data_IF_219363660992
#
_entry.id   IF_219363660992
#
_cell.length_a   1.000
_cell.length_b   1.000
_cell.length_c   1.000
_cell.angle_alpha   90.00
_cell.angle_beta   90.00
_cell.angle_gamma   90.00
#
_symmetry.space_group_name_H-M   'P 1'
#
loop_
_entity.id
_entity.type
_entity.pdbx_description
1 polymer ?
#
# COMPACT_ATOMS: atom_id res chain seq x y z
N UNK A 1 -3.46 -5.11 28.62
CA UNK A 1 -4.04 -3.90 28.47
C UNK A 1 -3.75 -3.67 27.12
N UNK A 2 -5.01 -3.94 25.45
CA UNK A 2 -3.91 -3.83 24.58
C UNK A 2 -4.03 -2.29 24.48
N UNK A 3 -2.45 -1.78 23.67
CA UNK A 3 -2.11 -0.86 23.82
C UNK A 3 -2.86 -0.59 22.36
N UNK A 4 -3.85 0.68 21.95
CA UNK A 4 -4.76 1.00 20.52
C UNK A 4 -3.30 0.78 19.57
N UNK A 5 -3.28 0.17 18.25
CA UNK A 5 -2.46 0.56 17.18
C UNK A 5 -2.69 1.56 16.66
N UNK A 6 -1.72 2.35 16.26
CA UNK A 6 -1.45 3.90 15.19
C UNK A 6 -2.69 3.94 14.85
N UNK A 7 -3.33 4.60 14.84
CA UNK A 7 -4.59 4.91 13.87
C UNK A 7 -4.12 6.05 12.94
N UNK A 8 -3.80 6.19 11.59
CA UNK A 8 -3.21 7.01 11.01
C UNK A 8 -4.26 7.81 10.85
N UNK A 9 -5.34 8.95 10.81
CA UNK A 9 -6.29 9.45 10.58
C UNK A 9 -5.40 10.88 9.96
N UNK A 10 -4.37 10.67 9.16
CA UNK A 10 -3.53 11.77 9.06
C UNK A 10 -3.95 11.76 7.53
N UNK A 11 -4.19 13.05 7.10
CA UNK A 11 -3.80 12.67 5.25
C UNK A 11 -2.99 13.28 5.07
N UNK A 12 -2.09 14.26 5.51
CA UNK A 12 -0.59 14.18 5.42
C UNK A 12 0.40 12.94 5.55
N UNK A 13 0.14 12.26 4.29
CA UNK A 13 1.74 11.50 4.52
C UNK A 13 2.85 11.74 4.61
N UNK A 14 3.22 13.41 5.58
CA UNK A 14 3.81 13.60 5.89
C UNK A 14 4.95 12.77 7.14
N UNK A 15 5.76 11.85 7.26
CA UNK A 15 6.52 11.33 7.40
C UNK A 15 6.47 9.46 7.76
N UNK A 16 5.71 9.32 6.55
CA UNK A 16 5.32 8.24 5.89
C UNK A 16 6.55 7.69 5.27
N UNK A 17 7.15 8.42 4.48
CA UNK A 17 8.59 7.71 4.16
C UNK A 17 9.26 7.25 5.17
N UNK A 18 9.85 7.56 6.49
CA UNK A 18 10.32 7.67 7.12
C UNK A 18 9.88 6.38 7.98
N UNK A 19 8.91 5.69 8.46
CA UNK A 19 8.47 4.87 9.00
C UNK A 19 8.33 3.67 7.86
N UNK A 20 8.20 3.88 6.49
CA UNK A 20 8.48 2.84 5.47
C UNK A 20 9.79 2.46 5.43
N UNK A 21 11.04 3.15 5.42
CA UNK A 21 12.40 3.12 5.67
C UNK A 21 12.70 2.13 7.12
N UNK A 22 12.11 2.28 8.66
CA UNK A 22 12.39 1.50 9.24
C UNK A 22 11.55 0.32 8.92
N UNK A 23 10.65 0.09 8.60
CA UNK A 23 9.81 -0.85 8.78
C UNK A 23 10.66 -2.46 8.57
N UNK A 24 10.29 -3.59 8.75
CA UNK A 24 11.15 -4.49 8.91
C UNK A 24 10.58 -5.15 6.90
N UNK A 25 9.42 -5.32 6.71
CA UNK A 25 9.07 -5.02 5.63
C UNK A 25 7.32 -4.16 5.15
N UNK A 26 8.07 -3.94 3.93
CA UNK A 26 6.67 -3.11 3.30
C UNK A 26 6.32 -3.40 1.77
N UNK A 27 4.98 -3.61 1.70
CA UNK A 27 4.62 -4.29 0.19
C UNK A 27 3.43 -3.06 -0.17
N UNK A 28 3.15 -2.73 -1.28
CA UNK A 28 2.52 -1.83 -1.76
C UNK A 28 1.24 -3.26 -2.69
N UNK A 29 -0.29 -3.09 -2.35
CA UNK A 29 -1.32 -4.05 -3.08
C UNK A 29 -2.07 -2.92 -4.03
N UNK A 30 -2.13 -2.79 -4.96
CA UNK A 30 -3.50 -2.66 -5.58
C UNK A 30 -4.54 -3.52 -5.52
N UNK A 31 -5.40 -3.05 -4.72
CA UNK A 31 -6.64 -3.71 -4.35
C UNK A 31 -7.82 -4.09 -5.29
N UNK A 32 -8.85 -2.56 -5.39
CA UNK A 32 -9.62 -2.40 -6.30
C UNK A 32 -9.49 -1.61 -7.47
N UNK A 33 -10.37 -1.76 -8.70
CA UNK A 33 -10.66 -0.84 -9.54
C UNK A 33 -11.71 -0.67 -9.61
N UNK A 34 -12.30 1.02 -9.38
CA UNK A 34 -13.89 1.04 -9.22
C UNK A 34 -13.58 2.82 -9.68
N UNK A 35 -14.91 2.81 -10.56
CA UNK A 35 -15.25 3.77 -11.35
C UNK A 35 -13.99 4.75 -11.80
N UNK A 36 -13.19 4.00 -12.72
CA UNK A 36 -11.84 4.51 -13.12
C UNK A 36 -10.77 4.73 -12.15
N UNK A 37 -11.30 4.32 -10.88
CA UNK A 37 -9.89 4.51 -9.50
C UNK A 37 -9.60 3.41 -8.92
N UNK A 38 -8.04 3.72 -8.79
CA UNK A 38 -7.31 2.34 -8.49
C UNK A 38 -7.25 2.58 -6.91
N UNK A 39 -7.95 2.12 -6.04
CA UNK A 39 -7.71 1.66 -4.83
C UNK A 39 -5.89 1.15 -4.67
N UNK A 40 -5.56 1.62 -3.14
CA UNK A 40 -4.10 0.94 -2.78
C UNK A 40 -4.25 0.97 -1.17
N UNK A 41 -3.21 -0.05 -1.37
CA UNK A 41 -2.51 0.22 0.63
C UNK A 41 -1.35 -0.39 0.55
N UNK A 42 -0.78 0.05 1.83
CA UNK A 42 0.61 -0.90 1.99
C UNK A 42 0.27 -2.03 3.21
N UNK A 43 0.90 -2.63 2.92
CA UNK A 43 0.68 -3.68 4.20
C UNK A 43 2.74 -3.49 4.78
N UNK A 44 2.23 -2.90 5.51
CA UNK A 44 3.87 -2.70 6.46
C UNK A 44 4.00 -4.13 7.86
N UNK A 45 5.28 -4.51 7.88
CA UNK A 45 5.69 -5.12 9.06
C UNK A 45 6.76 -4.43 9.56
N UNK A 46 6.85 -3.80 11.11
CA UNK A 46 7.07 -3.66 12.27
C UNK A 46 6.88 -4.19 13.19
N UNK A 47 8.19 -4.51 14.33
CA UNK A 47 8.49 -5.10 15.39
C UNK A 47 7.35 -5.98 15.53
N UNK A 48 7.22 -6.97 14.65
CA UNK A 48 5.97 -7.88 14.80
C UNK A 48 4.31 -8.02 15.08
N UNK A 49 4.02 -6.63 14.66
CA UNK A 49 2.69 -5.99 14.17
C UNK A 49 2.79 -5.90 12.67
N UNK A 50 1.92 -5.52 12.03
CA UNK A 50 0.83 -5.67 10.23
C UNK A 50 0.32 -4.29 10.87
N UNK A 51 0.72 -3.36 9.95
CA UNK A 51 -0.07 -2.59 9.72
C UNK A 51 -0.45 -2.20 8.36
N UNK A 52 -2.29 -1.49 7.85
CA UNK A 52 -2.66 -1.19 6.98
C UNK A 52 -2.72 -0.03 6.70
N UNK A 53 -2.19 0.67 5.68
CA UNK A 53 -2.26 2.33 4.97
C UNK A 53 -2.97 2.36 3.56
N UNK A 54 -4.30 2.87 3.35
CA UNK A 54 -4.93 3.12 2.50
C UNK A 54 -4.21 4.64 1.69
N UNK A 55 -3.81 4.49 0.70
CA UNK A 55 -2.67 5.36 -0.36
C UNK A 55 -3.58 5.57 -1.12
N UNK A 56 -3.31 7.25 -2.24
CA UNK A 56 -3.78 7.06 -3.28
C UNK A 56 -2.70 6.66 -4.43
N UNK A 57 -3.62 5.57 -5.35
CA UNK A 57 -2.32 4.85 -5.98
C UNK A 57 -1.09 5.70 -6.83
N UNK A 58 -1.28 6.99 -7.33
CA UNK A 58 -0.07 8.02 -7.61
C UNK A 58 1.05 7.63 -6.55
N UNK A 59 0.36 7.96 -5.52
CA UNK A 59 1.39 8.39 -4.23
C UNK A 59 1.91 6.84 -3.47
N UNK A 60 1.37 6.06 -3.21
CA UNK A 60 1.65 4.97 -3.52
C UNK A 60 2.76 3.88 -4.04
N UNK A 61 2.56 4.08 -5.27
CA UNK A 61 3.64 3.93 -6.44
C UNK A 61 4.82 4.59 -6.09
N UNK A 62 4.90 6.18 -5.71
CA UNK A 62 6.27 6.94 -5.54
C UNK A 62 6.47 6.53 -4.05
N UNK A 63 5.74 5.95 -3.36
CA UNK A 63 6.35 5.95 -1.96
C UNK A 63 6.78 4.53 -1.84
N UNK A 64 5.91 3.54 -2.44
CA UNK A 64 6.70 1.91 -2.71
C UNK A 64 7.61 2.02 -3.54
N UNK A 65 8.38 2.65 -4.48
CA UNK A 65 9.39 2.40 -5.37
C UNK A 65 10.30 2.90 -4.33
N UNK A 66 10.33 4.37 -3.68
CA UNK A 66 11.31 4.83 -2.97
C UNK A 66 11.61 4.08 -1.91
N UNK A 67 10.65 3.06 -1.09
CA UNK A 67 11.19 2.69 0.02
C UNK A 67 11.35 1.20 -0.49
N UNK A 68 11.54 0.27 -1.69
CA UNK A 68 12.14 -0.80 -2.57
C UNK A 68 10.39 -1.66 -2.05
N UNK A 69 9.70 -1.54 -1.87
CA UNK A 69 8.42 -2.32 -1.20
C UNK A 69 8.17 -2.94 -2.96
N UNK A 70 7.70 -4.46 -2.24
CA UNK A 70 7.70 -5.32 -3.51
C UNK A 70 5.98 -4.98 -3.81
N UNK A 71 5.43 -4.41 -5.15
CA UNK A 71 4.40 -4.20 -5.85
C UNK A 71 3.70 -4.98 -6.10
N UNK A 72 2.47 -5.58 -5.62
CA UNK A 72 1.34 -6.53 -6.65
C UNK A 72 -0.01 -5.93 -6.94
N UNK A 73 -0.79 -6.64 -7.63
CA UNK A 73 -1.78 -6.04 -8.15
C UNK A 73 -3.20 -7.45 -7.72
N UNK A 74 -4.55 -7.26 -7.06
CA UNK A 74 -5.42 -8.25 -6.83
C UNK A 74 -5.31 -8.90 -8.81
N UNK A 75 -5.63 -9.80 -8.87
CA UNK A 75 -6.24 -10.44 -9.92
C UNK A 75 -7.17 -9.49 -10.94
N UNK A 76 -8.38 -9.47 -10.04
CA UNK A 76 -9.46 -8.98 -10.32
C UNK A 76 -9.26 -7.69 -10.75
N UNK A 77 -8.04 -6.73 -10.66
CA UNK A 77 -7.82 -5.34 -10.98
C UNK A 77 -6.82 -5.61 -12.00
N UNK A 78 -6.13 -6.91 -12.86
CA UNK A 78 -5.61 -7.31 -14.13
C UNK A 78 -7.08 -7.09 -14.84
N UNK A 79 -8.16 -7.80 -14.30
CA UNK A 79 -9.27 -8.35 -15.19
C UNK A 79 -9.84 -7.47 -15.65
N UNK A 80 -10.26 -6.41 -14.66
CA UNK A 80 -11.04 -4.98 -14.70
C UNK A 80 -10.76 -4.07 -15.76
N UNK A 81 -9.24 -3.97 -15.78
CA UNK A 81 -8.57 -3.42 -16.92
C UNK A 81 -7.84 -3.76 -18.69
N UNK A 82 -9.04 -4.60 -18.70
CA UNK A 82 -8.82 -5.48 -19.55
C UNK A 82 -7.29 -5.80 -19.98
N UNK A 83 -6.25 -5.75 -19.04
CA UNK A 83 -5.03 -6.20 -19.03
C UNK A 83 -4.76 -8.35 -19.09
N UNK A 84 -4.93 -8.36 -20.11
CA UNK A 84 -4.51 -9.87 -20.85
C UNK A 84 -3.20 -9.98 -20.97
N UNK A 85 -2.67 -10.44 -19.65
CA UNK A 85 -1.37 -10.89 -20.30
C UNK A 85 -1.11 -11.82 -20.63
N UNK A 86 -0.73 -11.77 -21.81
CA UNK A 86 -0.28 -12.76 -22.97
C UNK A 86 0.59 -13.76 -22.38
N UNK A 87 0.37 -15.01 -21.51
CA UNK A 87 2.05 -15.60 -21.41
C UNK A 87 2.21 -16.39 -22.55
#
# INVERSE_FOLDING_TARGET
ERCPGPVFDDPSLRGIGRFLSLADSVSLIIERFDEDVFYTKFLIAWRGESYQIDCPCAWALALGVRAGARIFAEETVLHQTGISVAT
#
